data_IF_789113554102
#
_entry.id   IF_789113554102
#
_cell.length_a   1.000
_cell.length_b   1.000
_cell.length_c   1.000
_cell.angle_alpha   90.00
_cell.angle_beta   90.00
_cell.angle_gamma   90.00
#
_symmetry.space_group_name_H-M   'P 1'
#
loop_
_entity.id
_entity.type
_entity.pdbx_description
1 polymer ?
#
# COMPACT_ATOMS: atom_id res chain seq x y z
N UNK A 1 26.59 20.60 -13.39
CA UNK A 1 24.95 21.61 -12.94
C UNK A 1 25.00 21.20 -11.43
N UNK A 2 23.94 21.26 -10.46
CA UNK A 2 23.75 21.27 -9.41
C UNK A 2 24.03 19.81 -8.65
N UNK A 3 23.86 18.81 -7.76
CA UNK A 3 24.39 17.34 -7.29
C UNK A 3 23.27 16.84 -7.50
N UNK A 4 21.86 17.04 -7.52
CA UNK A 4 21.15 16.30 -7.65
C UNK A 4 20.95 15.93 -9.04
N UNK A 5 20.95 16.89 -9.67
CA UNK A 5 20.60 16.82 -10.98
C UNK A 5 21.43 15.95 -12.01
N UNK A 6 22.85 16.04 -11.69
CA UNK A 6 23.79 15.01 -11.74
C UNK A 6 23.78 13.83 -11.53
N UNK A 7 23.19 13.75 -10.37
CA UNK A 7 22.61 12.32 -9.56
C UNK A 7 21.68 11.76 -10.25
N UNK A 8 20.57 12.37 -10.44
CA UNK A 8 19.22 11.92 -11.19
C UNK A 8 19.47 11.66 -12.70
N UNK A 9 20.44 12.25 -13.34
CA UNK A 9 20.84 12.07 -14.51
C UNK A 9 21.33 11.03 -14.66
N UNK A 10 22.51 10.50 -14.06
CA UNK A 10 23.72 9.66 -14.23
C UNK A 10 23.47 8.08 -13.17
N UNK A 11 22.45 8.38 -12.12
CA UNK A 11 22.40 7.32 -11.34
C UNK A 11 20.86 7.00 -11.33
N UNK A 12 20.52 5.01 -11.13
CA UNK A 12 19.33 4.87 -11.11
C UNK A 12 19.35 4.26 -9.67
N UNK A 13 17.93 3.88 -8.87
CA UNK A 13 17.74 3.63 -8.15
C UNK A 13 18.35 2.32 -8.17
N UNK A 14 18.36 1.18 -9.14
CA UNK A 14 18.42 0.10 -9.19
C UNK A 14 20.27 -0.09 -8.90
N UNK A 15 21.16 1.05 -9.23
CA UNK A 15 22.20 1.06 -9.41
C UNK A 15 23.32 1.47 -7.68
N UNK A 16 22.44 1.88 -7.15
CA UNK A 16 22.65 2.56 -5.80
C UNK A 16 22.63 1.43 -4.47
N UNK A 17 21.21 0.47 -5.32
CA UNK A 17 20.36 -0.69 -4.38
C UNK A 17 21.63 -1.53 -4.76
N UNK A 18 22.08 -2.22 -5.37
CA UNK A 18 23.36 -3.29 -6.39
C UNK A 18 24.37 -2.85 -5.04
N UNK A 19 24.43 -1.24 -5.14
CA UNK A 19 26.25 -1.37 -4.32
C UNK A 19 25.78 -1.57 -2.40
N UNK A 20 24.85 -1.24 -2.26
CA UNK A 20 23.93 -1.42 -1.09
C UNK A 20 24.06 -2.61 -0.56
N UNK A 21 24.20 -3.64 -2.01
CA UNK A 21 24.66 -5.25 -1.27
C UNK A 21 22.84 -6.04 -2.32
N UNK A 22 21.92 -5.12 -2.50
CA UNK A 22 20.59 -5.86 -2.47
C UNK A 22 20.81 -6.76 -3.83
N UNK A 23 20.28 -7.43 -3.85
CA UNK A 23 20.13 -8.70 -5.03
C UNK A 23 18.84 -8.86 -5.72
N UNK A 24 18.85 -8.93 -6.87
CA UNK A 24 17.29 -8.34 -7.96
C UNK A 24 17.21 -10.06 -8.60
N UNK A 25 16.05 -10.52 -8.45
CA UNK A 25 15.50 -11.76 -9.15
C UNK A 25 15.56 -11.09 -11.01
N UNK A 26 14.99 -12.11 -11.81
CA UNK A 26 14.94 -12.07 -12.94
C UNK A 26 13.84 -10.92 -13.45
N UNK A 27 12.34 -10.63 -12.77
CA UNK A 27 11.77 -9.85 -13.13
C UNK A 27 12.28 -7.99 -12.32
N UNK A 28 13.26 -8.25 -11.94
CA UNK A 28 13.80 -6.93 -11.45
C UNK A 28 13.29 -6.27 -9.75
N UNK A 29 12.80 -7.75 -9.04
CA UNK A 29 12.29 -7.53 -7.76
C UNK A 29 13.29 -7.76 -6.50
N UNK A 30 13.44 -7.06 -5.57
CA UNK A 30 14.20 -7.95 -4.12
C UNK A 30 12.91 -7.46 -3.06
N UNK A 31 14.08 -8.12 -2.22
CA UNK A 31 13.03 -7.86 -0.78
C UNK A 31 13.10 -7.01 -0.57
N UNK A 32 12.21 -5.84 0.19
CA UNK A 32 11.87 -4.47 0.45
C UNK A 32 12.93 -4.32 1.85
N UNK A 33 14.25 -3.24 1.80
CA UNK A 33 14.84 -3.13 3.43
C UNK A 33 14.09 -2.13 4.08
N UNK A 34 12.74 -1.57 3.79
CA UNK A 34 11.97 -0.76 4.42
C UNK A 34 11.04 -1.49 5.25
N UNK A 35 10.55 -2.78 5.50
CA UNK A 35 9.56 -3.48 6.31
C UNK A 35 10.26 -4.84 6.45
N UNK A 36 9.86 -5.70 7.24
CA UNK A 36 9.66 -7.14 7.25
C UNK A 36 9.32 -7.90 6.05
N UNK A 37 10.14 -7.73 5.28
CA UNK A 37 9.32 -8.52 3.89
C UNK A 37 10.31 -9.78 3.48
N UNK A 38 9.40 -11.27 3.83
CA UNK A 38 9.54 -12.42 3.41
C UNK A 38 9.82 -12.54 1.61
N UNK A 39 9.10 -12.27 1.01
CA UNK A 39 9.13 -12.18 -0.86
C UNK A 39 9.85 -11.26 -1.48
N UNK A 40 9.77 -11.37 -2.61
CA UNK A 40 10.07 -10.05 -3.18
C UNK A 40 9.18 -9.24 -3.72
N UNK A 41 9.26 -8.32 -2.74
CA UNK A 41 8.13 -7.00 -3.04
C UNK A 41 7.92 -5.63 -3.90
N UNK A 42 9.57 -5.21 -3.88
CA UNK A 42 10.39 -3.98 -4.61
C UNK A 42 10.49 -4.49 -5.48
N UNK A 43 9.93 -3.14 -6.80
CA UNK A 43 10.71 -3.58 -7.87
C UNK A 43 11.22 -2.08 -8.51
N UNK A 44 12.32 -2.63 -9.41
CA UNK A 44 12.83 -1.41 -9.92
C UNK A 44 12.95 -1.49 -10.99
N UNK A 45 12.53 -0.42 -11.86
CA UNK A 45 12.79 -0.35 -13.50
C UNK A 45 14.01 0.50 -13.77
N UNK A 46 14.82 -0.10 -14.13
CA UNK A 46 15.48 0.26 -15.14
C UNK A 46 15.53 1.84 -15.88
N UNK A 47 14.20 1.20 -16.60
CA UNK A 47 14.17 2.68 -17.35
C UNK A 47 13.58 3.71 -16.74
N UNK A 48 12.69 3.66 -15.70
CA UNK A 48 12.50 4.60 -14.88
C UNK A 48 13.35 5.13 -13.29
N UNK A 49 14.39 4.86 -13.41
CA UNK A 49 15.20 4.98 -12.48
C UNK A 49 15.11 5.24 -10.99
N UNK A 50 13.50 4.71 -10.65
CA UNK A 50 12.66 4.64 -9.51
C UNK A 50 11.98 3.06 -9.27
N UNK A 51 12.61 3.00 -8.22
CA UNK A 51 11.77 1.88 -7.32
C UNK A 51 10.44 1.97 -6.66
N UNK A 52 9.46 0.96 -6.18
CA UNK A 52 8.27 1.09 -5.87
C UNK A 52 7.74 -0.07 -5.21
N UNK A 53 7.90 -0.22 -3.78
CA UNK A 53 7.45 -1.44 -3.39
C UNK A 53 6.02 -1.63 -3.24
N UNK A 54 5.48 -2.89 -3.59
CA UNK A 54 3.79 -3.75 -3.55
C UNK A 54 3.51 -3.69 -1.97
N UNK A 55 4.47 -4.21 -1.15
CA UNK A 55 3.94 -4.76 0.15
C UNK A 55 4.16 -3.50 1.26
N UNK A 56 4.40 -2.46 0.76
CA UNK A 56 4.41 -1.29 1.94
C UNK A 56 4.01 0.53 1.72
N UNK A 57 4.14 0.46 0.24
CA UNK A 57 4.27 0.88 -0.44
C UNK A 57 5.16 2.18 -0.81
N UNK A 58 6.28 1.95 -0.47
CA UNK A 58 7.55 2.88 -0.21
C UNK A 58 7.77 3.44 -2.22
N UNK A 59 8.48 4.51 -2.00
CA UNK A 59 8.89 4.99 -3.39
C UNK A 59 9.87 5.60 -3.54
N UNK A 60 10.32 5.78 -4.60
CA UNK A 60 11.23 7.15 -4.91
C UNK A 60 12.53 7.04 -5.86
N UNK A 61 13.37 7.46 -5.64
CA UNK A 61 14.33 7.44 -6.84
C UNK A 61 15.72 6.94 -6.30
N UNK A 62 16.92 7.12 -6.58
CA UNK A 62 18.60 6.65 -6.18
C UNK A 62 18.33 7.41 -4.80
N UNK A 63 18.10 8.79 -4.87
CA UNK A 63 18.31 9.70 -3.61
C UNK A 63 17.91 9.19 -2.19
N UNK A 64 15.97 9.00 -2.64
CA UNK A 64 15.13 8.77 -1.61
C UNK A 64 15.44 7.41 -0.93
N UNK A 65 16.32 6.29 -1.85
CA UNK A 65 16.63 5.65 -1.29
C UNK A 65 17.97 5.16 0.19
N UNK A 66 18.81 6.22 -0.99
CA UNK A 66 20.14 6.18 -0.31
C UNK A 66 19.54 7.16 1.15
N UNK A 67 18.68 8.19 1.43
CA UNK A 67 18.16 8.88 2.24
C UNK A 67 18.36 8.35 3.01
N UNK A 68 16.60 7.09 2.95
CA UNK A 68 16.22 6.28 3.88
C UNK A 68 16.86 5.44 4.33
N UNK A 69 18.19 4.44 4.04
CA UNK A 69 18.66 3.83 4.02
C UNK A 69 19.44 3.35 5.08
N UNK A 70 20.25 4.91 4.97
CA UNK A 70 21.30 5.31 5.70
C UNK A 70 20.89 6.65 6.73
N UNK A 71 19.55 6.63 6.92
CA UNK A 71 18.86 7.57 7.48
C UNK A 71 19.72 9.35 7.83
N UNK A 72 20.07 9.26 6.10
CA UNK A 72 20.42 10.68 5.37
C UNK A 72 19.47 11.82 5.19
N UNK A 73 20.16 13.06 5.34
CA UNK A 73 19.34 14.18 4.62
C UNK A 73 19.29 13.85 3.06
N UNK A 74 18.59 14.63 2.26
CA UNK A 74 18.51 14.83 0.51
C UNK A 74 19.66 15.12 0.24
N UNK A 75 20.52 16.33 0.67
CA UNK A 75 21.72 16.47 0.11
C UNK A 75 22.91 15.65 0.79
N UNK A 76 22.99 15.31 2.03
CA UNK A 76 23.67 14.15 1.91
C UNK A 76 23.69 12.94 1.52
N UNK A 77 22.66 12.76 0.93
CA UNK A 77 22.44 11.08 0.49
C UNK A 77 22.99 11.65 -1.02
N UNK A 78 22.45 12.60 -1.71
CA UNK A 78 22.82 12.87 -3.05
C UNK A 78 24.52 13.10 -2.85
N UNK A 79 25.05 13.90 -1.90
CA UNK A 79 26.57 14.10 -2.35
C UNK A 79 27.44 12.32 -1.66
N UNK A 80 26.59 12.06 -1.11
CA UNK A 80 26.84 10.40 -1.11
C UNK A 80 27.34 9.89 -2.17
N UNK A 81 25.97 9.61 -2.94
CA UNK A 81 26.27 9.02 -3.85
C UNK A 81 26.86 9.85 -5.16
N UNK A 82 26.90 11.21 -5.25
CA UNK A 82 28.09 11.63 -5.93
C UNK A 82 29.79 10.98 -5.88
N UNK A 83 29.69 11.53 -4.47
CA UNK A 83 31.08 10.40 -4.03
C UNK A 83 31.35 9.33 -4.16
N UNK A 84 30.43 8.15 -4.39
CA UNK A 84 30.43 6.84 -4.51
C UNK A 84 30.73 6.85 -5.82
N UNK A 85 29.89 7.33 -6.81
CA UNK A 85 29.70 6.77 -8.24
C UNK A 85 31.00 7.90 -9.04
N UNK A 86 31.58 8.99 -8.30
CA UNK A 86 32.76 9.75 -9.00
C UNK A 86 31.81 10.59 -9.82
N UNK A 87 30.94 11.41 -9.38
CA UNK A 87 29.79 11.78 -9.86
C UNK A 87 30.87 14.00 -9.62
N UNK A 88 31.09 14.29 -10.77
CA UNK A 88 31.59 15.75 -10.23
C UNK A 88 30.24 16.48 -10.63
N UNK A 89 30.31 17.84 -9.46
CA UNK A 89 29.44 18.49 -9.67
C UNK A 89 29.53 20.32 -9.04
N UNK A 90 28.87 20.95 -9.43
CA UNK A 90 29.08 22.19 -8.97
C UNK A 90 28.64 22.93 -7.63
N UNK A 91 29.08 22.64 -6.17
CA UNK A 91 28.35 22.94 -5.15
C UNK A 91 28.22 23.96 -4.71
N UNK A 92 28.42 25.57 -5.52
CA UNK A 92 27.61 26.04 -5.69
C UNK A 92 26.39 26.45 -6.28
N UNK A 93 25.62 26.08 -7.27
CA UNK A 93 24.88 25.91 -7.51
C UNK A 93 23.95 25.32 -6.65
N UNK A 94 22.89 25.70 -5.86
CA UNK A 94 22.04 25.35 -4.76
C UNK A 94 20.99 24.54 -5.99
N UNK A 95 20.48 23.53 -5.38
CA UNK A 95 19.94 22.34 -6.28
C UNK A 95 18.58 23.21 -6.68
N UNK A 96 17.23 22.45 -7.23
CA UNK A 96 15.91 22.98 -7.82
C UNK A 96 15.12 23.02 -6.37
N UNK A 97 14.26 23.57 -5.93
CA UNK A 97 13.66 23.57 -4.75
C UNK A 97 12.46 22.17 -5.53
N UNK A 98 12.41 21.38 -4.27
CA UNK A 98 11.95 19.78 -4.47
C UNK A 98 10.51 20.08 -5.12
N UNK A 99 10.42 19.47 -5.97
CA UNK A 99 9.17 19.91 -7.18
C UNK A 99 8.21 19.52 -5.64
N UNK A 100 7.09 20.97 -5.63
CA UNK A 100 6.14 20.96 -4.53
C UNK A 100 5.31 20.03 -5.22
N UNK A 101 5.59 19.05 -4.12
CA UNK A 101 3.97 17.57 -4.43
C UNK A 101 3.00 18.51 -4.63
N UNK A 102 2.14 18.49 -6.22
CA UNK A 102 1.04 19.20 -6.26
C UNK A 102 -0.11 19.05 -4.76
N UNK A 103 0.05 19.61 -3.81
CA UNK A 103 -1.57 19.25 -2.93
C UNK A 103 -2.35 19.27 -3.64
N UNK A 104 -3.30 17.71 -2.96
CA UNK A 104 -4.79 17.43 -3.98
C UNK A 104 -5.48 18.55 -3.56
N UNK A 105 -6.11 18.95 -4.38
CA UNK A 105 -7.54 19.69 -4.08
C UNK A 105 -8.40 18.99 -3.31
N UNK A 106 -9.29 19.81 -2.47
CA UNK A 106 -10.64 19.25 -1.43
C UNK A 106 -11.19 18.68 -2.07
N UNK A 107 -11.45 18.96 -3.36
CA UNK A 107 -12.26 18.14 -4.34
C UNK A 107 -11.78 16.31 -4.62
N UNK A 108 -10.63 16.35 -4.95
CA UNK A 108 -9.53 15.30 -5.48
C UNK A 108 -9.75 14.31 -4.04
N UNK A 109 -9.25 14.89 -2.94
CA UNK A 109 -9.52 14.62 -1.48
C UNK A 109 -10.64 13.53 -1.59
N UNK A 110 -11.39 14.45 -1.28
CA UNK A 110 -13.17 14.10 -1.39
C UNK A 110 -13.20 12.72 -2.41
N UNK A 111 -13.30 12.73 -4.04
CA UNK A 111 -12.83 11.87 -4.37
C UNK A 111 -12.20 10.25 -4.34
N UNK A 112 -11.14 10.67 -3.99
CA UNK A 112 -10.70 9.35 -3.74
C UNK A 112 -11.29 8.43 -2.12
N UNK A 113 -11.64 9.56 -1.44
CA UNK A 113 -12.40 9.18 -0.09
C UNK A 113 -13.37 8.32 -0.45
N UNK A 114 -14.61 9.07 -1.31
CA UNK A 114 -15.99 8.35 -2.26
C UNK A 114 -15.32 6.83 -2.63
N UNK A 115 -14.08 6.98 -3.63
CA UNK A 115 -14.01 5.79 -3.95
C UNK A 115 -13.23 4.75 -3.34
N UNK A 116 -12.39 4.96 -1.63
CA UNK A 116 -11.87 4.06 -0.94
C UNK A 116 -13.32 3.63 -0.10
N UNK A 117 -14.01 4.31 0.02
CA UNK A 117 -15.59 3.80 1.28
C UNK A 117 -16.09 2.99 0.38
N UNK A 118 -16.42 3.86 -1.02
CA UNK A 118 -17.40 2.62 -1.68
C UNK A 118 -16.75 1.11 -2.08
N UNK A 119 -15.02 1.10 -2.23
CA UNK A 119 -14.53 -0.24 -2.26
C UNK A 119 -14.35 -0.93 -1.45
N UNK A 120 -14.27 -0.52 0.17
CA UNK A 120 -14.40 -0.77 1.48
C UNK A 120 -15.36 -1.29 1.90
N UNK A 121 -16.81 -0.78 1.76
CA UNK A 121 -17.65 -1.15 2.18
C UNK A 121 -18.77 -2.58 1.01
N UNK A 122 -18.02 -2.06 -0.29
CA UNK A 122 -18.26 -3.42 -0.77
C UNK A 122 -17.74 -4.82 -0.59
N UNK A 123 -16.01 -4.70 -0.14
CA UNK A 123 -15.43 -5.88 0.11
C UNK A 123 -16.22 -6.46 1.33
N UNK A 124 -16.72 -5.66 2.10
CA UNK A 124 -16.59 -5.83 3.85
C UNK A 124 -18.54 -6.58 3.23
N UNK A 125 -19.17 -6.08 2.88
CA UNK A 125 -20.67 -6.60 2.35
C UNK A 125 -20.86 -7.84 1.90
N UNK A 126 -19.82 -7.78 0.49
CA UNK A 126 -19.80 -9.56 0.42
C UNK A 126 -18.97 -10.51 2.00
N UNK A 127 -17.82 -10.03 2.50
CA UNK A 127 -17.48 -10.90 3.53
C UNK A 127 -19.01 -11.09 4.67
N UNK A 128 -19.58 -10.05 4.91
CA UNK A 128 -20.87 -10.71 5.76
C UNK A 128 -21.78 -11.10 4.66
N UNK A 129 -21.73 -11.12 3.63
CA UNK A 129 -23.09 -12.20 2.91
C UNK A 129 -21.91 -13.60 2.90
N UNK A 130 -21.15 -13.77 3.00
CA UNK A 130 -20.31 -14.84 2.99
C UNK A 130 -20.37 -15.81 4.34
N UNK A 131 -20.46 -14.68 5.64
CA UNK A 131 -20.70 -14.63 6.89
C UNK A 131 -22.21 -15.53 6.86
N UNK A 132 -23.12 -14.62 6.95
CA UNK A 132 -24.46 -14.96 7.03
C UNK A 132 -25.15 -16.22 6.73
N UNK A 133 -24.30 -16.56 5.34
CA UNK A 133 -24.70 -18.39 4.63
C UNK A 133 -23.65 -19.50 5.53
N UNK A 134 -22.34 -18.71 6.20
CA UNK A 134 -21.79 -20.44 6.16
C UNK A 134 -21.29 -20.53 7.47
N UNK A 135 -21.28 -19.19 8.38
CA UNK A 135 -21.84 -19.67 9.66
C UNK A 135 -23.31 -19.32 10.03
N UNK A 136 -24.18 -19.85 9.70
CA UNK A 136 -25.34 -19.59 10.21
C UNK A 136 -25.95 -20.50 11.28
N UNK A 137 -26.81 -20.05 12.00
CA UNK A 137 -26.37 -21.38 13.39
C UNK A 137 -27.55 -21.78 13.05
N UNK A 138 -27.62 -23.55 13.96
CA UNK A 138 -28.31 -24.69 13.76
C UNK A 138 -28.97 -24.40 14.86
N UNK A 139 -29.16 -23.66 16.48
CA UNK A 139 -29.42 -23.71 17.20
C UNK A 139 -29.61 -22.56 17.68
N UNK A 140 -30.27 -22.05 18.88
CA UNK A 140 -30.33 -21.01 19.34
C UNK A 140 -28.78 -20.42 20.46
N UNK A 141 -28.68 -21.66 20.85
CA UNK A 141 -27.64 -21.56 22.06
C UNK A 141 -26.37 -21.28 21.45
N UNK A 142 -25.82 -21.56 20.71
CA UNK A 142 -24.95 -21.53 19.75
C UNK A 142 -24.96 -20.32 18.66
N UNK A 143 -24.35 -18.86 18.73
CA UNK A 143 -24.75 -18.50 17.56
C UNK A 143 -23.14 -17.53 17.66
N UNK A 144 -22.85 -17.95 16.11
CA UNK A 144 -20.72 -17.53 15.69
C UNK A 144 -21.00 -16.82 15.47
N UNK A 145 -20.10 -14.94 16.45
CA UNK A 145 -20.19 -13.91 16.47
C UNK A 145 -19.99 -13.21 14.95
N UNK A 146 -19.40 -13.70 13.94
CA UNK A 146 -19.52 -13.59 12.86
C UNK A 146 -20.48 -13.55 11.75
N UNK A 147 -21.58 -14.60 11.77
CA UNK A 147 -22.52 -14.92 11.86
C UNK A 147 -23.63 -13.31 12.31
N UNK A 148 -23.64 -13.33 13.89
CA UNK A 148 -24.32 -12.32 14.24
C UNK A 148 -23.86 -10.39 14.16
N UNK A 149 -22.10 -10.07 13.75
CA UNK A 149 -21.81 -8.97 12.93
C UNK A 149 -22.53 -9.00 11.29
N UNK A 150 -22.62 -10.25 10.34
CA UNK A 150 -23.29 -10.61 9.09
C UNK A 150 -24.70 -9.56 9.78
N UNK A 151 -25.64 -10.41 10.25
CA UNK A 151 -27.06 -9.91 10.36
C UNK A 151 -27.35 -8.08 10.62
N UNK A 152 -26.51 -7.92 11.80
CA UNK A 152 -26.48 -6.71 12.63
C UNK A 152 -25.87 -5.59 11.37
N UNK A 153 -24.68 -6.06 10.55
CA UNK A 153 -24.44 -4.48 9.46
C UNK A 153 -24.92 -5.06 8.28
N UNK A 154 -25.06 -6.23 7.83
CA UNK A 154 -25.43 -5.95 6.16
C UNK A 154 -26.69 -5.05 5.80
N UNK A 155 -27.36 -5.01 6.48
CA UNK A 155 -28.71 -3.63 6.04
C UNK A 155 -28.11 -2.47 6.01
N UNK A 156 -26.91 -2.12 6.67
CA UNK A 156 -26.64 -0.76 7.14
C UNK A 156 -25.81 -0.61 5.90
N UNK A 157 -24.88 -1.76 5.75
CA UNK A 157 -23.58 -2.11 4.17
C UNK A 157 -24.50 -1.41 3.23
N UNK A 158 -25.48 -1.95 2.81
CA UNK A 158 -26.65 -2.10 2.08
C UNK A 158 -26.66 -0.70 2.04
N UNK A 159 -27.51 0.17 3.19
CA UNK A 159 -27.92 1.38 2.46
C UNK A 159 -26.99 2.08 2.16
N UNK A 160 -25.81 2.05 3.03
CA UNK A 160 -24.61 3.15 2.71
C UNK A 160 -23.81 2.70 0.93
N UNK A 161 -24.11 1.50 0.87
CA UNK A 161 -23.59 1.09 -1.14
C UNK A 161 -24.33 2.10 -1.42
N UNK A 162 -25.99 1.94 -1.39
CA UNK A 162 -27.06 2.83 -2.31
C UNK A 162 -27.45 4.20 -2.04
N UNK A 163 -26.61 4.98 -1.18
CA UNK A 163 -25.86 6.16 -0.87
C UNK A 163 -25.20 6.79 -1.80
N UNK A 164 -23.48 5.47 -2.05
CA UNK A 164 -22.69 6.33 -2.67
C UNK A 164 -22.86 6.01 -4.07
N UNK A 165 -24.01 5.26 -5.01
CA UNK A 165 -24.38 4.82 -5.80
C UNK A 165 -25.24 6.11 -6.36
N UNK A 166 -26.27 6.29 -5.25
CA UNK A 166 -27.51 6.46 -6.31
C UNK A 166 -27.59 8.08 -5.30
N UNK A 167 -27.37 8.32 -4.33
CA UNK A 167 -27.18 9.85 -3.20
C UNK A 167 -26.73 10.69 -4.36
N UNK A 168 -27.34 11.88 -3.60
CA UNK A 168 -26.85 13.17 -3.77
C UNK A 168 -25.37 13.29 -3.39
N UNK A 169 -24.55 14.10 -4.13
CA UNK A 169 -23.16 14.36 -3.98
C UNK A 169 -22.91 14.66 -2.18
N UNK A 170 -23.91 15.69 -2.16
CA UNK A 170 -24.30 15.76 -0.34
C UNK A 170 -24.14 14.75 0.34
N UNK A 171 -25.40 13.81 0.06
CA UNK A 171 -25.75 12.43 0.93
C UNK A 171 -24.17 11.58 0.70
N UNK A 172 -23.51 11.79 -0.23
CA UNK A 172 -22.26 10.96 -0.40
C UNK A 172 -21.29 11.82 0.54
N UNK A 173 -20.97 12.55 0.70
CA UNK A 173 -19.91 13.80 1.21
C UNK A 173 -20.06 13.59 2.92
N UNK A 174 -21.46 13.75 3.24
CA UNK A 174 -21.72 13.25 4.43
C UNK A 174 -21.80 11.94 5.04
N UNK A 175 -22.13 11.17 4.27
CA UNK A 175 -21.95 10.01 4.64
C UNK A 175 -20.39 9.06 4.61
N UNK A 176 -19.32 9.87 3.70
CA UNK A 176 -17.90 9.59 4.07
C UNK A 176 -17.51 10.40 5.24
N UNK A 177 -17.94 11.59 5.24
CA UNK A 177 -17.42 12.35 6.31
C UNK A 177 -17.87 11.36 7.71
N UNK A 178 -19.17 11.02 8.15
CA UNK A 178 -19.70 10.02 9.35
C UNK A 178 -18.92 8.89 9.19
N UNK A 179 -18.80 8.24 8.11
CA UNK A 179 -17.91 6.47 8.25
C UNK A 179 -16.41 7.02 8.69
N UNK A 180 -15.90 8.36 8.19
CA UNK A 180 -14.61 8.88 8.70
C UNK A 180 -13.75 7.36 9.01
N UNK A 181 -13.04 7.72 9.84
CA UNK A 181 -12.13 6.66 10.76
C UNK A 181 -12.89 4.81 10.48
N UNK A 182 -13.97 5.00 10.69
CA UNK A 182 -14.59 3.56 10.59
C UNK A 182 -14.43 2.74 9.61
N UNK A 183 -14.25 3.37 8.37
CA UNK A 183 -13.72 2.57 7.19
C UNK A 183 -12.35 1.80 7.07
N UNK A 184 -11.56 2.86 7.68
CA UNK A 184 -10.00 2.08 7.83
C UNK A 184 -10.06 0.98 8.89
N UNK A 185 -10.93 1.46 10.01
CA UNK A 185 -10.57 0.06 10.79
C UNK A 185 -11.59 -1.43 9.85
N UNK A 186 -12.58 -0.76 9.29
CA UNK A 186 -13.23 -2.31 8.65
C UNK A 186 -12.43 -2.90 7.77
N UNK A 187 -11.29 -1.77 6.82
CA UNK A 187 -10.70 -2.56 6.09
C UNK A 187 -9.32 -2.94 6.54
N UNK A 188 -9.47 -2.51 7.59
CA UNK A 188 -7.63 -3.20 8.33
C UNK A 188 -8.44 -4.87 8.63
N UNK A 189 -9.51 -4.77 9.28
CA UNK A 189 -9.93 -5.80 10.17
C UNK A 189 -10.34 -7.12 8.86
N UNK A 190 -10.92 -6.45 7.69
CA UNK A 190 -11.63 -7.09 6.43
C UNK A 190 -10.13 -7.97 5.82
N UNK A 191 -8.85 -6.67 5.68
CA UNK A 191 -7.91 -7.61 5.21
C UNK A 191 -7.08 -8.65 6.32
N UNK A 192 -7.02 -8.52 7.40
CA UNK A 192 -6.36 -9.61 8.27
C UNK A 192 -7.48 -10.53 8.38
N UNK A 193 -8.09 -10.23 8.35
CA UNK A 193 -9.44 -11.81 8.49
C UNK A 193 -9.34 -12.62 6.47
N UNK A 194 -8.71 -11.80 5.42
CA UNK A 194 -8.61 -12.51 4.20
C UNK A 194 -7.13 -13.01 4.07
N UNK A 195 -6.26 -12.21 4.95
CA UNK A 195 -5.32 -12.83 4.86
C UNK A 195 -5.00 -14.34 5.99
N UNK A 196 -5.61 -14.38 7.46
CA UNK A 196 -5.61 -15.20 7.74
C UNK A 196 -6.47 -16.29 6.94
N UNK A 197 -7.16 -16.55 5.89
CA UNK A 197 -8.11 -17.43 5.30
C UNK A 197 -6.86 -18.09 4.63
N UNK A 198 -5.97 -17.51 3.52
CA UNK A 198 -5.43 -17.64 2.91
C UNK A 198 -4.13 -18.52 3.36
N UNK A 199 -3.57 -18.39 4.97
CA UNK A 199 -2.93 -18.84 5.34
C UNK A 199 -3.20 -20.31 5.67
N UNK A 200 -4.18 -20.61 6.00
CA UNK A 200 -5.34 -21.73 6.66
C UNK A 200 -5.70 -22.73 5.09
N UNK A 201 -5.89 -22.44 4.03
CA UNK A 201 -5.94 -22.81 3.07
C UNK A 201 -4.56 -23.88 2.37
N UNK A 202 -3.60 -22.75 2.65
CA UNK A 202 -2.14 -23.49 2.63
C UNK A 202 -1.82 -24.43 2.64
N UNK A 203 -2.48 -24.19 4.42
CA UNK A 203 -2.33 -25.67 5.18
C UNK A 203 -3.19 -26.94 5.08
N UNK A 204 -4.41 -26.41 3.93
CA UNK A 204 -5.00 -27.68 4.20
C UNK A 204 -4.37 -28.49 2.58
N UNK A 205 -4.27 -27.72 2.04
CA UNK A 205 -3.55 -27.94 0.74
C UNK A 205 -2.00 -29.18 1.09
N UNK A 206 -1.66 -28.17 2.14
CA UNK A 206 -0.11 -29.39 2.42
C UNK A 206 -0.46 -30.70 3.09
N UNK A 207 -1.53 -30.49 3.76
CA UNK A 207 -1.98 -32.10 4.76
C UNK A 207 -2.64 -32.96 3.69
N UNK A 208 -3.08 -32.84 2.58
CA UNK A 208 -3.42 -33.47 1.57
C UNK A 208 -2.46 -34.42 1.18
N UNK A 209 -0.92 -33.52 0.22
CA UNK A 209 0.19 -34.30 -0.19
C UNK A 209 1.05 -34.94 0.76
N UNK A 210 0.62 -35.50 2.06
CA UNK A 210 1.45 -36.31 2.58
C UNK A 210 0.78 -37.50 2.93
N UNK A 211 -0.58 -38.16 2.03
CA UNK A 211 -0.63 -39.52 2.20
C UNK A 211 -0.88 -39.94 0.24
N UNK A 212 0.44 -40.31 -0.09
CA UNK A 212 0.05 -41.13 -1.18
C UNK A 212 1.69 -41.44 -1.34
#
# INVERSE_FOLDING_TARGET
MGVFDEVKERVTARAVMERAGIVFNRSNMCRCPFHQDKTASMKVKPTDKKYFCFGCGEKGDAIDFVGRYYNLSPKDAAMQIADEFGIAYDSSVRSPPKPVRREKSPMQILAEAKTKTYRVLSDYFHLLKKWERNFKPKSMDEIDARYEEAVQNLPKVECQLDILLWGTEEEKEMLVRDLGKGVEDIERRVNEYLRNQGTVNHNRQRSCEAVH
#
